data_IF_314568121677
#
_entry.id   IF_314568121677
#
_cell.length_a   1.000
_cell.length_b   1.000
_cell.length_c   1.000
_cell.angle_alpha   90.00
_cell.angle_beta   90.00
_cell.angle_gamma   90.00
#
_symmetry.space_group_name_H-M   'P 1'
#
loop_
_entity.id
_entity.type
_entity.pdbx_description
1 polymer ?
#
# COMPACT_ATOMS: atom_id res chain seq x y z
N UNK A 1 35.07 -29.85 4.38
CA UNK A 1 35.22 -28.29 3.85
C UNK A 1 33.83 -28.18 4.43
N UNK A 2 33.31 -26.38 4.53
CA UNK A 2 32.66 -25.39 4.99
C UNK A 2 31.50 -25.90 4.32
N UNK A 3 30.18 -25.47 4.54
CA UNK A 3 29.42 -25.20 3.08
C UNK A 3 28.93 -23.67 2.84
N UNK A 4 29.45 -23.90 1.34
CA UNK A 4 29.55 -22.53 0.76
C UNK A 4 27.84 -21.84 1.28
N UNK A 5 28.31 -21.09 1.77
CA UNK A 5 26.49 -20.05 2.15
C UNK A 5 26.40 -19.33 0.94
N UNK A 6 25.31 -19.46 0.25
CA UNK A 6 24.55 -18.54 -0.57
C UNK A 6 23.91 -17.54 0.20
N UNK A 7 24.42 -16.91 -0.42
CA UNK A 7 24.15 -15.48 0.51
C UNK A 7 22.94 -15.06 -0.31
N UNK A 8 21.96 -15.08 0.42
CA UNK A 8 20.30 -15.22 0.19
C UNK A 8 20.23 -13.22 -0.12
N UNK A 9 20.30 -13.14 -1.75
CA UNK A 9 20.15 -11.52 -2.08
C UNK A 9 18.76 -11.01 -1.25
N UNK A 10 19.22 -10.04 -0.56
CA UNK A 10 17.99 -9.86 0.49
C UNK A 10 17.64 -8.98 -0.49
N UNK A 11 16.24 -8.71 -0.68
CA UNK A 11 15.41 -7.44 -1.35
C UNK A 11 15.12 -6.71 -0.73
N UNK A 12 15.21 -5.38 -1.43
CA UNK A 12 14.94 -4.09 -0.43
C UNK A 12 13.08 -3.73 -0.75
N UNK A 13 12.88 -3.44 0.33
CA UNK A 13 11.76 -3.30 0.89
C UNK A 13 10.88 -2.34 -0.17
N UNK A 14 10.25 -2.46 -0.70
CA UNK A 14 9.36 -1.57 -1.82
C UNK A 14 8.27 -0.95 -1.02
N UNK A 15 7.86 0.08 -1.51
CA UNK A 15 6.94 1.31 -0.58
C UNK A 15 5.85 1.56 -1.83
N UNK A 16 4.47 0.74 -1.26
CA UNK A 16 3.19 0.52 -1.94
C UNK A 16 1.99 1.27 -1.50
N UNK A 17 1.70 2.75 -2.71
CA UNK A 17 0.67 3.31 -1.88
C UNK A 17 -0.16 3.33 -1.53
N UNK A 18 -1.43 3.77 -1.07
CA UNK A 18 -2.57 3.13 -0.75
C UNK A 18 -3.51 3.14 -1.77
N UNK A 19 -3.34 3.64 -3.14
CA UNK A 19 -3.93 4.09 -4.31
C UNK A 19 -3.48 2.51 -4.74
N UNK A 20 -2.49 2.32 -4.93
CA UNK A 20 -2.30 0.43 -5.67
C UNK A 20 -2.57 -0.02 -5.06
N UNK A 21 -2.65 -0.14 -3.85
CA UNK A 21 -3.31 -1.48 -3.07
C UNK A 21 -4.93 -1.82 -3.16
N UNK A 22 -5.79 -0.44 -3.13
CA UNK A 22 -6.83 -0.79 -3.35
C UNK A 22 -7.19 -0.45 -4.88
N UNK A 23 -6.48 -0.39 -5.77
CA UNK A 23 -6.35 -1.28 -7.75
C UNK A 23 -6.43 -2.09 -7.28
N UNK A 24 -5.38 -2.52 -7.00
CA UNK A 24 -5.16 -4.89 -6.68
C UNK A 24 -6.16 -4.91 -6.10
N UNK A 25 -7.26 -4.67 -5.09
CA UNK A 25 -7.93 -5.16 -4.82
C UNK A 25 -9.28 -4.99 -5.70
N UNK A 26 -9.39 -4.16 -6.36
CA UNK A 26 -10.59 -3.76 -7.50
C UNK A 26 -10.44 -4.87 -8.73
N UNK A 27 -9.31 -4.85 -8.86
CA UNK A 27 -8.70 -5.78 -9.93
C UNK A 27 -8.82 -7.60 -8.95
N UNK A 28 -8.72 -7.70 -8.48
CA UNK A 28 -8.87 -9.10 -8.00
C UNK A 28 -10.06 -9.56 -7.76
N UNK A 29 -11.50 -7.97 -7.29
CA UNK A 29 -12.98 -8.90 -7.24
C UNK A 29 -13.53 -8.50 -8.37
N UNK A 30 -12.71 -7.59 -9.68
CA UNK A 30 -13.21 -8.08 -11.28
C UNK A 30 -12.70 -9.22 -11.64
N UNK A 31 -11.66 -9.90 -11.51
CA UNK A 31 -11.07 -11.22 -11.57
C UNK A 31 -11.19 -12.06 -10.74
N UNK A 32 -12.18 -13.02 -10.27
CA UNK A 32 -12.20 -13.64 -8.86
C UNK A 32 -11.33 -15.15 -9.27
N UNK A 33 -10.84 -15.23 -10.44
CA UNK A 33 -9.86 -16.54 -11.06
C UNK A 33 -8.67 -16.76 -11.26
N UNK A 34 -8.15 -15.37 -11.39
CA UNK A 34 -7.15 -15.05 -12.03
C UNK A 34 -5.35 -15.25 -10.34
N UNK A 35 -4.70 -15.63 -10.70
CA UNK A 35 -3.63 -16.26 -10.12
C UNK A 35 -3.08 -14.68 -8.98
N UNK A 36 -2.77 -14.91 -8.29
CA UNK A 36 -1.87 -14.15 -7.73
C UNK A 36 -0.62 -13.83 -8.02
N UNK A 37 0.51 -14.71 -8.84
CA UNK A 37 1.63 -14.47 -9.06
C UNK A 37 1.01 -13.42 -10.08
N UNK A 38 0.25 -13.82 -11.33
CA UNK A 38 0.18 -13.19 -12.41
C UNK A 38 -0.08 -11.89 -12.14
N UNK A 39 -1.15 -11.20 -10.80
CA UNK A 39 -1.66 -9.96 -10.60
C UNK A 39 -0.75 -9.38 -10.40
N UNK A 40 0.45 -9.85 -10.16
CA UNK A 40 2.09 -9.18 -8.99
C UNK A 40 2.88 -9.13 -10.58
N UNK A 41 2.66 -9.67 -11.34
CA UNK A 41 3.74 -9.07 -12.87
C UNK A 41 2.57 -8.49 -13.50
N UNK A 42 1.16 -8.46 -13.16
CA UNK A 42 0.69 -7.46 -14.29
C UNK A 42 0.97 -5.77 -13.51
N UNK A 43 1.06 -5.75 -12.28
CA UNK A 43 1.00 -4.83 -11.72
C UNK A 43 3.09 -4.24 -11.28
N UNK A 44 3.45 -4.98 -11.43
CA UNK A 44 5.02 -4.85 -11.77
C UNK A 44 5.60 -3.74 -13.36
N UNK A 45 4.89 -4.77 -14.48
CA UNK A 45 4.65 -4.27 -15.51
C UNK A 45 4.34 -2.94 -15.85
N UNK A 46 2.83 -2.55 -14.79
CA UNK A 46 2.16 -1.00 -14.72
C UNK A 46 2.76 0.10 -14.46
N UNK A 47 3.89 -0.58 -13.64
CA UNK A 47 4.10 0.62 -12.36
C UNK A 47 5.76 0.52 -12.40
N UNK A 48 6.33 1.22 -13.32
CA UNK A 48 8.18 1.41 -13.09
C UNK A 48 8.80 1.33 -12.03
N UNK A 49 9.45 0.57 -11.73
CA UNK A 49 10.32 0.44 -10.35
C UNK A 49 9.59 -0.22 -9.08
N UNK A 50 8.50 -0.88 -9.02
CA UNK A 50 8.01 -1.76 -8.39
C UNK A 50 8.60 -3.13 -8.43
N UNK A 51 8.49 -3.56 -7.20
CA UNK A 51 8.90 -5.59 -7.02
C UNK A 51 7.87 -5.90 -6.07
N UNK A 52 6.41 -5.90 -6.56
CA UNK A 52 5.17 -6.59 -5.65
C UNK A 52 5.88 -8.57 -6.10
N UNK A 53 5.44 -8.92 -4.66
CA UNK A 53 5.64 -10.46 -4.49
C UNK A 53 4.41 -10.49 -4.63
N UNK A 54 3.94 -12.12 -5.08
CA UNK A 54 2.62 -12.88 -4.75
C UNK A 54 2.67 -12.72 -3.13
N UNK A 55 3.60 -13.00 -2.42
CA UNK A 55 3.01 -12.71 -1.00
C UNK A 55 2.38 -11.43 -0.07
N UNK A 56 2.79 -10.03 -1.07
CA UNK A 56 2.65 -9.21 -0.68
C UNK A 56 1.16 -8.82 -1.18
N UNK A 57 0.74 -9.15 -2.57
CA UNK A 57 -0.49 -9.23 -2.87
C UNK A 57 -1.14 -10.18 -1.99
N UNK A 58 -0.76 -11.66 -1.74
CA UNK A 58 -1.78 -11.82 -0.58
C UNK A 58 -2.18 -11.32 0.82
N UNK A 59 -1.07 -10.35 0.85
CA UNK A 59 -1.19 -9.62 2.28
C UNK A 59 -2.23 -8.36 1.99
N UNK A 60 -2.07 -7.63 1.07
CA UNK A 60 -3.49 -6.78 0.75
C UNK A 60 -4.46 -7.36 1.02
N UNK A 61 -4.93 -8.43 -0.18
CA UNK A 61 -5.74 -9.31 -0.47
C UNK A 61 -6.29 -9.48 1.04
N UNK A 62 -5.93 -9.76 1.96
CA UNK A 62 -6.44 -10.11 3.31
C UNK A 62 -7.01 -9.11 3.72
N UNK A 63 -6.34 -7.76 3.84
CA UNK A 63 -7.03 -6.76 4.35
C UNK A 63 -7.89 -5.80 3.11
N UNK A 64 -7.93 -6.30 2.58
CA UNK A 64 -8.86 -5.89 0.93
C UNK A 64 -10.19 -4.77 1.62
N UNK A 65 -11.33 -5.40 2.38
CA UNK A 65 -11.88 -4.35 3.23
C UNK A 65 -11.39 -3.25 3.37
N UNK A 66 -10.12 -3.02 3.93
CA UNK A 66 -9.41 -1.50 4.71
C UNK A 66 -9.26 -1.01 3.25
N UNK A 67 -8.65 -1.70 2.46
CA UNK A 67 -8.28 -0.56 0.82
C UNK A 67 -9.38 -0.49 -0.09
N UNK A 68 -10.70 -1.00 -0.24
CA UNK A 68 -11.70 -1.06 -0.50
C UNK A 68 -12.86 0.38 -0.14
N UNK A 69 -12.55 0.47 1.27
CA UNK A 69 -12.99 1.17 2.03
C UNK A 69 -13.02 2.69 2.20
N UNK A 70 -11.13 2.73 1.34
CA UNK A 70 -10.84 4.45 0.78
C UNK A 70 -11.23 5.14 0.12
N UNK A 71 -11.46 6.22 -0.05
CA UNK A 71 -12.26 7.30 -0.83
C UNK A 71 -11.09 7.53 -1.78
N UNK A 72 -10.98 7.21 -2.81
CA UNK A 72 -9.74 7.71 -3.69
C UNK A 72 -9.83 9.52 -4.09
N UNK A 73 -8.87 10.54 -3.23
CA UNK A 73 -9.03 11.40 -3.42
C UNK A 73 -7.21 11.54 -3.68
N UNK A 74 -7.26 13.43 -3.87
CA UNK A 74 -5.78 13.30 -4.44
C UNK A 74 -4.90 13.01 -3.43
N UNK A 75 -5.22 13.22 -2.01
CA UNK A 75 -4.25 12.75 -1.04
C UNK A 75 -3.77 11.51 -0.33
N UNK A 76 -4.68 10.61 -0.79
CA UNK A 76 -4.37 8.84 -1.10
C UNK A 76 -3.34 8.61 -2.23
N UNK A 77 -3.41 8.95 -3.53
CA UNK A 77 -1.96 8.66 -4.13
C UNK A 77 -0.85 8.62 -3.66
N UNK A 78 -0.19 9.98 -2.87
CA UNK A 78 1.02 9.58 -2.26
C UNK A 78 1.15 9.18 -1.24
N UNK A 79 -0.19 9.14 -0.19
CA UNK A 79 0.17 8.17 0.97
C UNK A 79 0.19 6.68 0.76
N UNK A 80 1.34 6.21 1.63
CA UNK A 80 1.60 5.09 1.30
C UNK A 80 0.96 4.24 2.62
N UNK A 81 0.95 4.90 4.25
CA UNK A 81 0.57 4.26 5.57
C UNK A 81 -0.44 5.30 6.05
N UNK A 82 -1.32 4.83 6.45
CA UNK A 82 -1.92 5.47 7.38
C UNK A 82 -1.54 5.48 8.96
N UNK A 83 -0.70 6.38 9.30
CA UNK A 83 -0.25 6.01 10.75
C UNK A 83 -1.60 6.79 11.37
N UNK A 84 -2.23 6.44 13.08
CA UNK A 84 -3.07 6.94 13.61
C UNK A 84 -2.09 8.18 14.37
N UNK A 85 -2.61 9.40 14.78
CA UNK A 85 -2.29 10.18 15.40
C UNK A 85 -2.68 10.12 16.36
N UNK A 86 -0.88 10.10 17.27
CA UNK A 86 -0.86 9.81 18.60
C UNK A 86 -1.64 10.58 19.63
N UNK A 87 -1.94 11.94 19.47
CA UNK A 87 -2.88 12.73 19.91
C UNK A 87 -4.15 13.44 19.66
N UNK A 88 -5.12 12.96 19.14
CA UNK A 88 -6.10 13.17 18.44
C UNK A 88 -7.06 14.94 18.72
N UNK A 89 -7.30 14.57 19.66
CA UNK A 89 -7.94 15.81 20.39
C UNK A 89 -6.72 17.03 20.05
N UNK A 90 -5.59 16.69 20.55
CA UNK A 90 -4.47 17.89 20.33
C UNK A 90 -4.26 18.52 18.58
N UNK A 91 -4.32 17.34 17.85
CA UNK A 91 -4.59 17.48 16.56
C UNK A 91 -5.42 18.37 16.21
N UNK A 92 -6.83 17.93 16.19
CA UNK A 92 -7.82 18.88 16.50
C UNK A 92 -7.84 20.29 16.57
N UNK A 93 -7.47 20.48 18.07
CA UNK A 93 -7.34 21.89 18.34
C UNK A 93 -6.71 22.41 17.89
N UNK A 94 -5.50 22.04 17.25
CA UNK A 94 -4.36 23.11 16.52
C UNK A 94 -4.97 23.01 14.96
N UNK A 95 -5.73 22.27 14.36
CA UNK A 95 -6.42 22.52 13.24
C UNK A 95 -7.24 23.95 13.58
N UNK A 96 -8.19 23.22 14.26
CA UNK A 96 -9.06 24.48 14.76
C UNK A 96 -8.76 26.16 14.87
N UNK A 97 -7.32 26.09 15.68
CA UNK A 97 -6.47 27.35 15.94
C UNK A 97 -5.83 27.81 14.21
N UNK A 98 -5.52 26.75 13.63
CA UNK A 98 -4.89 27.10 12.51
C UNK A 98 -5.91 28.03 11.45
N UNK A 99 -6.93 27.17 11.27
CA UNK A 99 -8.23 27.68 10.43
C UNK A 99 -8.64 29.66 10.71
N UNK A 100 -8.25 29.40 12.19
CA UNK A 100 -8.79 30.86 12.53
C UNK A 100 -7.41 31.82 12.41
N UNK A 101 -6.24 31.41 12.38
CA UNK A 101 -5.16 32.64 12.27
C UNK A 101 -5.05 32.52 10.69
N UNK A 102 -5.32 31.97 9.82
CA UNK A 102 -5.44 31.90 8.35
C UNK A 102 -6.22 32.65 7.84
N UNK A 103 -7.44 33.00 8.38
CA UNK A 103 -8.66 33.79 7.99
C UNK A 103 -8.09 35.11 7.98
#
# INVERSE_FOLDING_TARGET
MPPIRLEKITRTRTAISIDIKKEICEYMVANPNVNQATVASFFNTKYAGLDIQRTTINKIWKDRKKWLAVLSNSQTAHTFRQQPVQYPKLDKAMQMWTSQVVA
#
